data_IF_200766463584
#
_entry.id   IF_200766463584
#
_cell.length_a   1.000
_cell.length_b   1.000
_cell.length_c   1.000
_cell.angle_alpha   90.00
_cell.angle_beta   90.00
_cell.angle_gamma   90.00
#
_symmetry.space_group_name_H-M   'P 1'
#
loop_
_entity.id
_entity.type
_entity.pdbx_description
1 polymer ?
#
# COMPACT_ATOMS: atom_id res chain seq x y z
N UNK A 1 -40.76 -11.46 70.20
CA UNK A 1 -39.56 -11.73 70.23
C UNK A 1 -38.52 -11.64 69.19
N UNK A 2 -37.67 -10.67 68.59
CA UNK A 2 -37.08 -9.57 68.05
C UNK A 2 -36.52 -10.66 66.79
N UNK A 3 -37.15 -10.49 65.58
CA UNK A 3 -35.78 -11.37 64.59
C UNK A 3 -35.86 -10.18 63.27
N UNK A 4 -34.43 -10.33 63.40
CA UNK A 4 -33.55 -9.53 62.74
C UNK A 4 -33.71 -9.05 60.89
N UNK A 5 -34.22 -7.93 60.54
CA UNK A 5 -34.58 -7.32 59.33
C UNK A 5 -33.12 -7.16 59.16
N UNK A 6 -32.03 -7.67 57.83
CA UNK A 6 -30.95 -7.73 57.61
C UNK A 6 -30.93 -6.69 56.30
N UNK A 7 -30.45 -5.48 56.30
CA UNK A 7 -30.16 -4.37 55.15
C UNK A 7 -29.06 -5.44 54.54
N UNK A 8 -29.18 -5.45 52.65
CA UNK A 8 -28.38 -5.89 52.38
C UNK A 8 -27.88 -4.24 51.68
N UNK A 9 -26.42 -4.09 51.80
CA UNK A 9 -26.38 -2.91 51.08
C UNK A 9 -25.75 -3.80 49.59
N UNK A 10 -27.00 -3.11 48.84
CA UNK A 10 -25.99 -3.23 47.28
C UNK A 10 -25.08 -1.92 46.92
N UNK A 11 -23.72 -2.50 46.91
CA UNK A 11 -22.45 -2.11 46.10
C UNK A 11 -22.29 -1.86 44.99
N UNK A 12 -23.29 -0.86 44.40
CA UNK A 12 -23.54 -0.53 43.00
C UNK A 12 -22.29 -0.09 42.36
N UNK A 13 -21.58 -1.53 41.83
CA UNK A 13 -20.15 -1.61 40.79
C UNK A 13 -20.69 -0.81 39.96
N UNK A 14 -20.27 0.45 39.66
CA UNK A 14 -20.01 1.03 38.25
C UNK A 14 -19.33 0.90 37.44
N UNK A 15 -19.12 0.37 37.02
CA UNK A 15 -18.69 -0.73 35.28
C UNK A 15 -18.41 0.93 34.37
N UNK A 16 -17.20 1.19 34.82
CA UNK A 16 -16.80 2.73 33.71
C UNK A 16 -16.33 1.87 32.71
N UNK A 17 -17.26 1.86 31.61
CA UNK A 17 -16.77 1.69 30.25
C UNK A 17 -16.09 2.57 29.67
N UNK A 18 -14.83 2.00 29.39
CA UNK A 18 -14.10 2.30 28.60
C UNK A 18 -14.69 2.01 27.14
N UNK A 19 -14.97 3.12 26.52
CA UNK A 19 -15.32 3.09 25.15
C UNK A 19 -13.91 3.11 24.71
N UNK A 20 -13.68 2.03 24.34
CA UNK A 20 -12.29 1.75 23.49
C UNK A 20 -12.95 2.84 22.36
N UNK A 21 -12.23 3.93 22.02
CA UNK A 21 -12.20 5.06 21.00
C UNK A 21 -11.88 3.70 20.09
N UNK A 22 -12.71 3.65 19.19
CA UNK A 22 -12.14 2.93 17.88
C UNK A 22 -11.36 4.12 16.86
N UNK A 23 -9.97 4.31 17.26
CA UNK A 23 -9.30 5.13 16.25
C UNK A 23 -9.96 4.76 14.85
N UNK A 24 -10.72 6.03 14.35
CA UNK A 24 -11.08 5.54 12.61
C UNK A 24 -9.83 5.22 12.27
N UNK A 25 -10.23 4.76 11.13
CA UNK A 25 -9.26 4.36 9.55
C UNK A 25 -8.32 5.34 9.79
N UNK A 26 -8.67 6.15 8.75
CA UNK A 26 -8.14 8.03 8.63
C UNK A 26 -8.69 8.41 9.79
N UNK A 27 -7.51 9.79 9.99
CA UNK A 27 -8.18 10.90 11.38
C UNK A 27 -9.75 11.70 10.73
N UNK A 28 -10.28 12.11 11.56
CA UNK A 28 -11.63 12.90 11.29
C UNK A 28 -11.34 14.12 10.73
N UNK A 29 -10.58 14.84 11.05
CA UNK A 29 -10.62 15.88 10.13
C UNK A 29 -10.31 15.42 8.54
N UNK A 30 -9.08 14.46 8.49
CA UNK A 30 -8.91 14.03 6.85
C UNK A 30 -10.32 13.94 6.05
N UNK A 31 -10.98 12.84 7.20
CA UNK A 31 -12.19 11.95 6.24
C UNK A 31 -13.00 13.25 6.02
N UNK A 32 -13.32 14.35 7.10
CA UNK A 32 -14.07 15.26 6.65
C UNK A 32 -13.92 16.39 5.52
N UNK A 33 -12.50 16.90 5.18
CA UNK A 33 -11.61 17.00 4.34
C UNK A 33 -12.20 16.40 2.94
N UNK A 34 -12.06 15.37 3.21
CA UNK A 34 -12.72 14.45 1.64
C UNK A 34 -14.32 14.18 1.61
N UNK A 35 -15.03 14.06 2.69
CA UNK A 35 -16.29 14.33 2.84
C UNK A 35 -16.82 15.85 1.75
N UNK A 36 -16.11 16.83 2.28
CA UNK A 36 -16.39 18.54 1.55
C UNK A 36 -16.07 18.35 0.40
N UNK A 37 -14.92 18.06 -0.05
CA UNK A 37 -14.48 18.30 -0.86
C UNK A 37 -14.46 17.14 -2.44
N UNK A 38 -14.82 15.65 -2.35
CA UNK A 38 -14.87 14.67 -2.92
C UNK A 38 -16.27 13.89 -2.47
N UNK A 39 -17.09 14.07 -1.97
CA UNK A 39 -18.37 13.42 -0.93
C UNK A 39 -18.38 12.38 -0.30
N UNK A 40 -19.48 12.15 0.60
CA UNK A 40 -19.56 11.06 1.72
C UNK A 40 -18.70 9.94 1.21
N UNK A 41 -19.58 9.57 -0.18
CA UNK A 41 -19.37 7.95 -0.52
C UNK A 41 -17.99 8.04 -0.96
N UNK A 42 -17.35 9.08 -1.42
CA UNK A 42 -15.94 8.69 -1.06
C UNK A 42 -14.65 8.72 0.10
N UNK A 43 -15.91 9.69 0.76
CA UNK A 43 -15.26 9.65 2.36
C UNK A 43 -15.20 8.13 2.92
N UNK A 44 -16.20 7.33 2.98
CA UNK A 44 -16.17 5.96 3.35
C UNK A 44 -15.73 5.12 2.82
N UNK A 45 -15.43 5.40 1.75
CA UNK A 45 -15.10 4.48 0.50
C UNK A 45 -13.09 4.33 1.07
N UNK A 46 -12.39 5.54 1.01
CA UNK A 46 -11.00 6.07 1.54
C UNK A 46 -10.78 5.55 2.94
N UNK A 47 -12.34 6.13 3.60
CA UNK A 47 -11.67 5.41 5.62
C UNK A 47 -11.84 3.85 5.46
N UNK A 48 -12.63 2.88 4.61
CA UNK A 48 -12.72 1.70 4.87
C UNK A 48 -12.91 1.40 6.23
N UNK A 49 -13.76 1.44 6.84
CA UNK A 49 -14.49 1.61 8.30
C UNK A 49 -14.94 0.33 8.53
N UNK A 50 -15.70 -0.45 7.10
CA UNK A 50 -15.76 -1.60 6.94
C UNK A 50 -15.00 -2.27 7.46
N UNK A 51 -13.71 -2.83 7.06
CA UNK A 51 -12.68 -3.67 7.45
C UNK A 51 -12.32 -3.42 8.85
N UNK A 52 -12.77 -2.68 9.75
CA UNK A 52 -12.36 -2.25 10.88
C UNK A 52 -10.90 -1.31 10.88
N UNK A 53 -10.52 -1.45 12.13
CA UNK A 53 -9.58 0.11 12.47
C UNK A 53 -8.15 0.05 11.52
N UNK A 54 -7.88 -1.19 10.49
CA UNK A 54 -6.80 -1.47 9.83
C UNK A 54 -7.13 -1.39 8.44
N UNK A 55 -8.00 -0.85 7.81
CA UNK A 55 -8.65 -0.51 6.58
C UNK A 55 -8.04 1.01 5.94
N UNK A 56 -7.25 1.60 7.00
CA UNK A 56 -6.99 2.74 6.46
C UNK A 56 -5.89 3.19 7.26
N UNK A 57 -4.93 4.38 6.94
CA UNK A 57 -4.39 5.81 7.76
C UNK A 57 -4.47 6.79 7.26
N UNK A 58 -3.55 7.61 8.00
CA UNK A 58 -3.37 8.76 7.84
C UNK A 58 -4.16 10.40 7.98
N UNK A 59 -3.89 11.14 8.10
CA UNK A 59 -4.30 12.98 8.46
C UNK A 59 -4.11 13.07 9.83
N UNK A 60 -4.16 14.36 9.53
CA UNK A 60 -4.03 15.16 10.79
C UNK A 60 -4.52 14.78 11.98
N UNK A 61 -4.55 15.06 13.12
CA UNK A 61 -5.34 14.82 14.50
C UNK A 61 -6.06 16.20 14.97
N UNK A 62 -5.06 17.28 14.11
CA UNK A 62 -5.48 18.66 13.90
C UNK A 62 -6.67 19.47 12.60
N UNK A 63 -7.38 20.35 13.00
CA UNK A 63 -8.62 20.88 12.15
C UNK A 63 -7.65 21.47 11.08
N UNK A 64 -8.37 21.38 9.90
CA UNK A 64 -7.73 22.73 8.97
C UNK A 64 -6.34 21.71 7.76
N UNK A 65 -5.61 22.48 7.17
CA UNK A 65 -4.78 21.95 6.29
C UNK A 65 -3.63 21.95 7.52
N UNK A 66 -3.20 20.24 7.08
CA UNK A 66 -1.75 19.91 8.18
C UNK A 66 -0.75 20.71 7.96
N UNK A 67 -0.21 21.18 9.21
CA UNK A 67 1.16 21.57 8.52
C UNK A 67 2.57 20.37 8.84
N UNK A 68 2.82 20.35 7.29
CA UNK A 68 3.89 19.34 7.22
C UNK A 68 5.02 19.80 7.08
N UNK A 69 6.01 18.79 8.03
CA UNK A 69 7.50 19.30 7.98
C UNK A 69 7.97 18.54 6.92
N UNK A 70 7.46 16.84 6.48
CA UNK A 70 7.98 16.00 5.64
C UNK A 70 6.77 16.42 4.05
N UNK A 71 7.55 15.08 3.39
CA UNK A 71 6.96 15.32 1.70
C UNK A 71 5.53 14.13 1.97
N UNK A 72 4.23 14.40 2.05
CA UNK A 72 3.78 13.11 2.16
C UNK A 72 3.55 12.15 1.13
N UNK A 73 3.59 10.71 1.56
CA UNK A 73 3.32 9.76 1.14
C UNK A 73 2.38 8.76 1.42
N UNK A 74 1.91 8.23 -0.27
CA UNK A 74 1.05 7.34 -0.24
C UNK A 74 1.46 5.94 -0.26
N UNK A 75 1.15 4.74 0.38
CA UNK A 75 1.45 3.91 0.39
C UNK A 75 0.55 2.62 -0.14
N UNK A 76 0.77 1.93 -1.11
CA UNK A 76 -0.49 1.05 -1.60
C UNK A 76 0.32 -0.30 -1.59
N UNK A 77 -0.60 -1.23 -0.73
CA UNK A 77 0.01 -2.28 -0.60
C UNK A 77 -0.42 -3.81 -1.32
N UNK A 78 0.72 -4.69 -0.91
CA UNK A 78 -0.09 -5.69 -2.65
C UNK A 78 -1.30 -7.17 -2.15
N UNK A 79 -1.29 -7.59 -2.34
CA UNK A 79 -2.61 -8.97 -2.80
C UNK A 79 -3.27 -9.21 -1.46
N UNK A 80 -4.66 -8.56 -1.37
CA UNK A 80 -5.71 -9.12 -0.83
C UNK A 80 -5.26 -8.66 0.88
N UNK A 81 -4.39 -7.82 1.37
CA UNK A 81 -4.34 -7.25 2.93
C UNK A 81 -4.71 -5.64 3.07
N UNK A 82 -4.70 -4.94 4.09
CA UNK A 82 -5.24 -3.85 4.69
C UNK A 82 -3.86 -2.79 4.47
N UNK A 83 -4.37 -1.80 4.32
CA UNK A 83 -3.34 -0.52 4.40
C UNK A 83 -2.33 -0.88 5.50
N UNK A 84 -3.18 -0.75 6.93
CA UNK A 84 -2.07 -1.29 7.99
C UNK A 84 -1.75 -2.36 7.88
N UNK A 85 -1.81 -3.12 7.28
CA UNK A 85 -0.41 -4.67 6.95
C UNK A 85 0.76 -4.23 6.72
N UNK A 86 1.07 -2.81 6.52
CA UNK A 86 2.61 -1.99 6.25
C UNK A 86 2.44 -1.65 7.73
N UNK A 87 2.43 -1.83 8.89
CA UNK A 87 2.88 -0.84 9.87
C UNK A 87 4.03 -1.38 10.45
N UNK A 88 4.45 -2.42 10.09
CA UNK A 88 6.06 -2.86 10.44
C UNK A 88 6.90 -2.48 9.29
N UNK A 89 6.11 -1.91 8.27
CA UNK A 89 7.11 -1.19 7.12
C UNK A 89 7.36 0.57 7.53
N UNK A 90 6.28 0.65 8.34
CA UNK A 90 6.05 2.21 8.90
C UNK A 90 7.22 2.54 10.22
N UNK A 91 7.33 1.27 10.60
CA UNK A 91 8.51 1.71 11.68
C UNK A 91 9.40 2.68 11.43
N UNK A 92 10.25 2.47 10.69
CA UNK A 92 11.41 3.34 10.30
C UNK A 92 11.24 4.65 10.17
N UNK A 93 9.68 4.85 9.34
CA UNK A 93 9.79 6.21 9.44
C UNK A 93 9.28 6.93 10.44
N UNK A 94 8.45 6.27 11.78
CA UNK A 94 7.69 6.73 12.60
C UNK A 94 9.10 6.80 13.49
N UNK A 95 10.17 6.28 13.64
CA UNK A 95 11.20 6.42 14.09
C UNK A 95 12.04 7.55 13.91
N UNK A 96 12.05 7.95 12.20
CA UNK A 96 12.41 8.94 11.88
C UNK A 96 11.65 10.55 11.91
N UNK A 97 10.44 10.52 12.62
CA UNK A 97 9.54 11.41 12.60
C UNK A 97 8.62 11.45 11.76
N UNK A 98 8.23 10.98 10.92
CA UNK A 98 6.94 10.79 10.09
C UNK A 98 5.84 10.77 10.79
N UNK A 99 4.62 11.63 10.71
CA UNK A 99 3.54 10.81 11.31
C UNK A 99 2.34 10.22 10.62
N UNK A 100 1.48 10.58 11.05
CA UNK A 100 -0.14 10.02 9.99
C UNK A 100 -0.35 11.09 9.14
N UNK A 101 0.50 12.57 9.71
CA UNK A 101 -0.39 13.95 8.98
C UNK A 101 0.56 13.71 7.72
N UNK A 102 1.68 12.68 7.52
CA UNK A 102 2.38 12.90 6.54
C UNK A 102 2.79 11.46 5.70
N UNK A 103 2.22 10.26 6.16
CA UNK A 103 2.24 9.09 5.53
C UNK A 103 0.09 8.37 5.53
N UNK A 104 0.24 7.76 4.51
CA UNK A 104 -1.02 7.55 4.21
C UNK A 104 -1.04 6.41 3.35
N UNK A 105 -2.68 5.96 3.34
CA UNK A 105 -2.55 4.65 2.49
C UNK A 105 -4.38 4.01 2.96
N UNK A 106 -4.69 3.38 1.83
CA UNK A 106 -6.15 2.92 1.96
C UNK A 106 -6.28 1.66 1.47
N UNK A 107 -6.90 0.95 2.31
CA UNK A 107 -7.29 -0.66 1.57
C UNK A 107 -8.02 -0.44 0.36
N UNK A 108 -7.64 -0.91 -1.04
CA UNK A 108 -8.38 -1.11 -2.02
C UNK A 108 -9.02 -2.84 -2.03
N UNK A 109 -9.87 -2.96 -2.41
CA UNK A 109 -10.39 -4.27 -2.83
C UNK A 109 -11.30 -4.32 -1.48
N UNK A 110 -12.59 -5.57 -1.76
CA UNK A 110 -13.61 -5.97 -0.86
C UNK A 110 -13.36 -7.25 -0.28
N UNK A 111 -12.69 -8.24 -0.69
CA UNK A 111 -11.50 -9.17 -0.21
C UNK A 111 -10.51 -9.16 0.45
N UNK A 112 -10.62 -8.59 1.68
CA UNK A 112 -9.25 -8.09 2.62
C UNK A 112 -9.09 -9.76 3.35
N UNK A 113 -9.52 -10.72 3.30
CA UNK A 113 -9.35 -11.97 3.87
C UNK A 113 -7.94 -13.14 3.69
N UNK A 114 -7.14 -13.71 3.79
CA UNK A 114 -5.92 -14.25 3.33
C UNK A 114 -6.38 -15.48 2.35
N UNK A 115 -7.91 -15.75 1.71
CA UNK A 115 -8.80 -16.43 1.47
C UNK A 115 -8.72 -16.58 -0.26
N UNK A 116 -8.28 -15.37 -0.43
CA UNK A 116 -8.74 -14.59 -1.98
C UNK A 116 -7.93 -14.32 -2.66
N UNK A 117 -6.41 -14.11 -2.50
CA UNK A 117 -5.74 -14.02 -3.14
C UNK A 117 -5.13 -14.32 -4.41
N UNK A 118 -5.72 -15.40 -4.74
CA UNK A 118 -5.73 -15.57 -6.40
C UNK A 118 -6.92 -15.01 -7.40
N UNK A 119 -7.43 -14.63 -6.44
CA UNK A 119 -8.98 -13.90 -7.11
C UNK A 119 -9.02 -12.76 -7.95
N UNK A 120 -7.77 -11.62 -7.09
CA UNK A 120 -7.93 -10.32 -7.25
C UNK A 120 -6.98 -10.41 -8.80
N UNK A 121 -7.51 -9.12 -9.30
CA UNK A 121 -7.32 -8.87 -10.66
C UNK A 121 -7.16 -7.07 -10.49
N UNK A 122 -6.98 -6.48 -11.66
CA UNK A 122 -6.78 -5.00 -11.54
C UNK A 122 -7.75 -4.27 -12.15
N UNK A 123 -8.82 -4.53 -11.43
CA UNK A 123 -10.45 -4.05 -11.41
C UNK A 123 -10.26 -2.67 -11.41
N UNK A 124 -10.87 -2.04 -12.25
CA UNK A 124 -11.14 -0.12 -12.24
C UNK A 124 -10.84 0.08 -11.26
N UNK A 125 -12.55 -0.31 -10.17
CA UNK A 125 -12.73 -0.08 -8.71
C UNK A 125 -11.51 0.02 -7.62
N UNK A 126 -10.27 -0.77 -7.87
CA UNK A 126 -9.31 -0.81 -7.15
C UNK A 126 -8.07 0.33 -7.49
N UNK A 127 -7.79 0.40 -8.48
CA UNK A 127 -7.30 1.65 -9.39
C UNK A 127 -7.81 2.69 -9.10
N UNK A 128 -9.05 2.86 -9.13
CA UNK A 128 -10.05 4.53 -8.51
C UNK A 128 -9.66 4.58 -7.39
N UNK A 129 -9.46 3.90 -6.14
CA UNK A 129 -9.37 3.87 -4.90
C UNK A 129 -8.15 4.22 -4.34
N UNK A 130 -7.09 3.56 -5.32
CA UNK A 130 -5.58 4.16 -5.16
C UNK A 130 -5.16 6.03 -5.76
N UNK A 131 -5.94 5.52 -6.93
CA UNK A 131 -6.08 7.18 -7.49
C UNK A 131 -6.68 8.59 -6.16
N UNK A 132 -7.95 7.97 -5.69
CA UNK A 132 -8.67 8.66 -5.26
C UNK A 132 -7.84 9.23 -3.90
N UNK A 133 -6.97 8.28 -3.41
CA UNK A 133 -6.57 8.50 -2.24
C UNK A 133 -5.00 9.39 -2.32
N UNK A 134 -4.49 9.30 -3.69
CA UNK A 134 -3.50 10.23 -4.11
C UNK A 134 -3.93 11.89 -4.22
N UNK A 135 -5.06 11.62 -4.77
CA UNK A 135 -5.71 12.99 -5.51
C UNK A 135 -6.03 13.83 -4.20
N UNK A 136 -7.08 13.14 -2.78
CA UNK A 136 -6.97 13.65 -1.75
C UNK A 136 -6.46 14.28 -0.98
N UNK A 137 -5.23 13.10 -0.54
CA UNK A 137 -3.66 13.52 0.25
C UNK A 137 -3.44 14.90 -0.53
N UNK A 138 -2.57 14.87 -2.05
CA UNK A 138 -2.73 16.11 -2.49
C UNK A 138 -3.61 17.54 -2.42
N UNK A 139 -4.69 17.24 -1.99
CA UNK A 139 -5.70 18.60 -1.76
C UNK A 139 -5.44 19.15 -0.03
N UNK A 140 -5.91 17.84 0.45
CA UNK A 140 -5.66 17.95 2.18
C UNK A 140 -4.67 18.78 2.39
N UNK A 141 -3.49 18.06 1.71
CA UNK A 141 -2.35 18.58 2.54
C UNK A 141 -1.74 20.25 1.35
N UNK A 142 -2.22 20.25 0.52
CA UNK A 142 -1.80 21.43 -0.37
C UNK A 142 -0.64 21.07 -0.96
N UNK A 143 0.21 19.64 -0.56
CA UNK A 143 1.52 19.76 -1.29
C UNK A 143 1.43 19.37 -2.60
N UNK A 144 2.57 20.64 -3.14
CA UNK A 144 2.21 20.48 -4.94
C UNK A 144 2.58 19.25 -5.60
N UNK A 145 3.65 18.39 -4.55
CA UNK A 145 3.70 16.68 -5.05
C UNK A 145 4.05 15.72 -4.20
N UNK A 146 3.38 14.73 -3.98
CA UNK A 146 3.68 13.28 -2.84
C UNK A 146 4.29 12.60 -3.92
N UNK A 147 4.88 11.50 -2.70
CA UNK A 147 5.66 10.36 -3.36
C UNK A 147 4.42 8.96 -3.06
N UNK A 148 4.84 8.22 -4.07
CA UNK A 148 4.31 6.93 -3.97
C UNK A 148 5.22 6.08 -4.16
N UNK A 149 4.64 4.81 -2.71
CA UNK A 149 5.04 3.24 -2.47
C UNK A 149 3.89 2.67 -2.86
N UNK A 150 4.66 1.69 -3.77
CA UNK A 150 3.88 0.60 -4.09
C UNK A 150 4.74 -0.57 -3.43
N UNK A 151 3.53 -1.79 -3.23
CA UNK A 151 4.47 -2.64 -2.68
C UNK A 151 3.77 -4.07 -3.41
N UNK A 152 4.33 -5.01 -3.89
CA UNK A 152 3.50 -6.46 -4.63
C UNK A 152 2.81 -5.79 -6.24
N UNK A 153 1.94 -6.50 -5.35
CA UNK A 153 0.16 -6.03 -6.64
C UNK A 153 -0.15 -4.81 -6.27
N UNK A 154 0.86 -3.52 -5.01
CA UNK A 154 0.34 -2.38 -5.49
C UNK A 154 1.49 -1.66 -6.25
N UNK A 155 2.24 -2.17 -6.96
CA UNK A 155 3.06 -1.75 -8.06
C UNK A 155 2.46 -1.42 -8.80
N UNK A 156 1.71 -2.46 -10.01
CA UNK A 156 0.95 -1.73 -11.36
C UNK A 156 -0.38 -1.38 -10.59
N UNK A 157 -0.61 -1.44 -9.61
CA UNK A 157 -2.18 -0.38 -9.10
C UNK A 157 -1.44 1.07 -9.38
N UNK A 158 -0.47 1.38 -8.42
CA UNK A 158 -0.19 2.72 -8.20
C UNK A 158 0.57 3.25 -9.60
N UNK A 159 0.62 2.45 -10.63
CA UNK A 159 1.44 2.83 -11.69
C UNK A 159 0.48 3.03 -12.46
N UNK A 160 -1.13 2.27 -12.97
CA UNK A 160 -1.81 2.68 -13.02
C UNK A 160 -2.76 3.90 -12.59
N UNK A 161 -2.86 4.28 -11.74
CA UNK A 161 -3.31 5.22 -11.05
C UNK A 161 -3.21 6.66 -11.60
N UNK A 162 -1.53 6.57 -11.33
CA UNK A 162 -0.90 7.37 -11.74
C UNK A 162 -0.87 7.60 -13.49
N UNK A 163 -0.66 6.38 -14.49
CA UNK A 163 -1.11 6.48 -15.87
C UNK A 163 -2.48 7.14 -16.24
N UNK A 164 -3.73 7.20 -15.09
CA UNK A 164 -4.59 7.70 -15.69
C UNK A 164 -5.47 6.68 -17.01
N UNK A 165 -5.60 7.53 -17.36
CA UNK A 165 -6.75 7.13 -19.03
C UNK A 165 -8.11 6.16 -18.70
N UNK A 166 -8.06 5.73 -19.78
CA UNK A 166 -9.06 4.22 -19.37
C UNK A 166 -8.60 2.82 -18.34
N UNK A 167 -9.44 2.60 -17.94
CA UNK A 167 -9.82 1.27 -17.33
C UNK A 167 -9.34 0.34 -18.27
N UNK A 168 -8.73 -0.87 -18.63
CA UNK A 168 -8.31 -1.56 -19.53
C UNK A 168 -9.58 -2.48 -19.53
N UNK A 169 -10.17 -3.17 -18.30
CA UNK A 169 -11.35 -3.72 -18.28
C UNK A 169 -13.02 -3.11 -18.31
N UNK A 170 -13.30 -2.17 -17.33
CA UNK A 170 -14.32 -1.50 -17.75
C UNK A 170 -14.69 -0.35 -19.04
N UNK A 171 -13.21 -0.01 -19.18
CA UNK A 171 -13.14 1.72 -20.01
C UNK A 171 -13.39 3.07 -19.42
N UNK A 172 -13.75 2.53 -18.06
CA UNK A 172 -14.30 3.76 -17.32
C UNK A 172 -13.03 4.79 -17.53
N UNK A 173 -13.34 6.31 -17.00
CA UNK A 173 -12.33 7.10 -17.34
C UNK A 173 -11.17 7.32 -15.83
N UNK A 174 -9.89 7.34 -15.94
CA UNK A 174 -9.31 8.04 -14.43
C UNK A 174 -9.18 9.48 -14.89
N UNK A 175 -9.04 10.24 -15.96
CA UNK A 175 -8.94 10.92 -16.10
C UNK A 175 -7.11 11.47 -16.30
N UNK A 176 -6.64 12.55 -15.92
CA UNK A 176 -5.25 12.73 -16.76
C UNK A 176 -4.34 12.58 -15.92
N UNK A 177 -3.02 12.01 -16.46
CA UNK A 177 -1.83 11.47 -15.51
C UNK A 177 -1.75 12.36 -14.45
N UNK A 178 -0.91 11.75 -13.25
CA UNK A 178 -0.73 12.49 -12.24
C UNK A 178 0.92 12.57 -12.00
N UNK A 179 1.45 11.98 -13.34
CA UNK A 179 2.92 12.40 -13.42
C UNK A 179 3.53 13.42 -12.89
N UNK A 180 2.62 14.59 -13.20
CA UNK A 180 3.50 16.02 -12.25
C UNK A 180 3.49 16.69 -11.24
N UNK A 181 1.79 15.50 -10.56
CA UNK A 181 1.64 15.59 -9.43
C UNK A 181 2.68 14.58 -8.09
N UNK A 182 3.38 13.39 -8.95
CA UNK A 182 4.35 12.38 -8.11
C UNK A 182 6.28 13.11 -8.29
N UNK A 183 6.40 13.55 -6.69
CA UNK A 183 7.80 13.94 -6.39
C UNK A 183 8.96 12.00 -6.69
N UNK A 184 8.33 11.38 -6.06
CA UNK A 184 9.10 9.88 -5.95
C UNK A 184 8.22 8.96 -6.29
N UNK A 185 8.07 8.24 -7.31
CA UNK A 185 7.54 6.80 -7.09
C UNK A 185 8.59 5.58 -7.00
N UNK A 186 8.42 4.98 -6.19
CA UNK A 186 9.17 3.44 -5.67
C UNK A 186 8.07 2.01 -5.40
N UNK A 187 8.63 1.13 -6.25
CA UNK A 187 7.97 -0.05 -7.05
C UNK A 187 8.84 -1.04 -5.71
N UNK A 188 8.22 -1.69 -4.85
CA UNK A 188 9.19 -2.74 -4.43
C UNK A 188 8.35 -3.97 -4.80
N UNK A 189 9.46 -5.11 -5.08
CA UNK A 189 8.96 -6.66 -4.75
C UNK A 189 7.49 -6.29 -6.05
N UNK A 190 7.91 -5.59 -7.26
CA UNK A 190 6.30 -5.46 -8.07
C UNK A 190 5.81 -6.73 -9.02
N UNK A 191 4.53 -7.05 -9.05
CA UNK A 191 4.27 -7.96 -10.35
C UNK A 191 3.64 -7.15 -11.66
N UNK A 192 4.80 -5.89 -11.94
CA UNK A 192 4.51 -5.05 -13.04
C UNK A 192 4.82 -5.34 -14.17
N UNK A 193 5.81 -7.14 -14.25
CA UNK A 193 5.99 -7.39 -15.48
C UNK A 193 5.35 -8.90 -15.27
N UNK A 194 4.51 -9.09 -14.96
CA UNK A 194 3.52 -10.22 -14.26
C UNK A 194 4.32 -11.54 -13.19
N UNK A 195 3.53 -12.48 -12.75
CA UNK A 195 3.98 -13.23 -12.16
C UNK A 195 4.54 -14.48 -12.31
N UNK A 196 4.88 -15.21 -11.83
CA UNK A 196 5.66 -16.42 -12.40
C UNK A 196 5.19 -17.53 -12.05
N UNK A 197 3.88 -17.46 -11.18
CA UNK A 197 2.68 -18.21 -11.21
C UNK A 197 1.95 -18.74 -12.08
N UNK A 198 1.64 -17.37 -12.74
CA UNK A 198 0.93 -17.30 -14.06
C UNK A 198 1.38 -18.23 -15.38
N UNK A 199 2.58 -18.57 -15.17
CA UNK A 199 3.29 -19.54 -15.97
C UNK A 199 2.85 -21.24 -15.72
N UNK A 200 2.55 -21.04 -14.09
CA UNK A 200 2.81 -22.77 -13.66
C UNK A 200 1.00 -22.81 -13.85
N UNK A 201 0.15 -21.97 -13.66
CA UNK A 201 -1.29 -21.81 -13.64
C UNK A 201 -2.13 -20.88 -14.13
N UNK A 202 -2.16 -21.09 -15.53
CA UNK A 202 -2.67 -20.01 -16.11
C UNK A 202 -4.32 -19.55 -15.99
N UNK A 203 -4.67 -20.42 -15.00
CA UNK A 203 -6.09 -20.34 -14.56
C UNK A 203 -6.25 -19.75 -13.67
N UNK A 204 -5.73 -19.11 -12.82
CA UNK A 204 -5.91 -17.95 -11.98
C UNK A 204 -6.76 -16.71 -12.35
N UNK A 205 -7.73 -16.54 -11.52
CA UNK A 205 -8.35 -14.97 -11.94
C UNK A 205 -7.29 -13.84 -11.84
N UNK A 206 -5.94 -13.38 -11.11
CA UNK A 206 -4.90 -13.13 -11.23
C UNK A 206 -4.39 -13.08 -12.29
N UNK A 207 -4.16 -14.15 -13.05
CA UNK A 207 -3.50 -14.32 -14.70
C UNK A 207 -4.23 -14.02 -15.67
N UNK A 208 -5.73 -13.26 -15.48
CA UNK A 208 -6.22 -12.83 -16.66
C UNK A 208 -6.31 -12.20 -17.73
N UNK A 209 -6.19 -12.40 -19.09
CA UNK A 209 -5.45 -11.76 -20.47
C UNK A 209 -5.99 -10.39 -20.26
N UNK A 210 -6.77 -10.01 -19.76
CA UNK A 210 -7.69 -8.75 -20.02
C UNK A 210 -6.83 -7.80 -18.61
N UNK A 211 -7.39 -7.87 -17.48
CA UNK A 211 -6.98 -7.38 -16.65
C UNK A 211 -5.93 -7.85 -15.43
N UNK A 212 -5.44 -8.84 -15.83
CA UNK A 212 -4.33 -9.84 -14.91
C UNK A 212 -2.66 -9.12 -14.79
N UNK A 213 -2.60 -10.68 -14.19
CA UNK A 213 -0.88 -10.23 -14.29
C UNK A 213 -0.52 -11.05 -15.21
N UNK A 214 -0.46 -11.88 -15.66
CA UNK A 214 0.10 -12.73 -17.26
C UNK A 214 1.28 -12.30 -18.17
N UNK A 215 2.24 -12.76 -17.54
CA UNK A 215 3.54 -12.49 -18.28
C UNK A 215 3.55 -13.02 -19.65
N UNK A 216 2.44 -14.46 -20.06
CA UNK A 216 2.84 -15.19 -21.06
C UNK A 216 2.08 -14.42 -22.04
N UNK A 217 2.07 -13.56 -23.25
CA UNK A 217 1.18 -12.80 -24.00
C UNK A 217 0.80 -11.77 -23.27
N UNK A 218 1.28 -11.07 -22.50
CA UNK A 218 1.11 -9.54 -21.51
C UNK A 218 -0.27 -9.66 -21.47
N UNK A 219 -1.25 -9.68 -20.64
CA UNK A 219 -2.16 -8.93 -20.35
C UNK A 219 -2.43 -7.94 -21.03
N UNK A 220 -3.38 -7.34 -21.24
CA UNK A 220 -4.02 -5.81 -21.81
C UNK A 220 -3.59 -4.59 -20.74
N UNK A 221 -3.94 -4.99 -19.78
CA UNK A 221 -3.46 -4.81 -18.83
C UNK A 221 -1.93 -4.25 -18.24
N UNK A 222 -1.34 -5.18 -18.16
CA UNK A 222 0.85 -5.04 -18.16
C UNK A 222 1.00 -3.82 -19.09
N UNK A 223 0.35 -4.57 -20.55
CA UNK A 223 0.76 -3.68 -21.82
C UNK A 223 0.53 -2.12 -21.88
N UNK A 224 -0.77 -1.83 -21.41
CA UNK A 224 -1.21 -0.37 -20.83
C UNK A 224 -0.35 0.52 -20.22
N UNK A 225 0.12 -0.31 -19.10
CA UNK A 225 0.90 0.32 -17.90
C UNK A 225 2.72 -0.14 -18.29
N UNK A 226 2.85 -0.72 -18.96
CA UNK A 226 4.10 -0.55 -19.49
C UNK A 226 4.96 -0.20 -21.18
N UNK A 227 3.66 0.57 -21.94
CA UNK A 227 4.15 0.73 -22.81
C UNK A 227 4.59 2.28 -22.79
N UNK A 228 3.93 3.25 -21.93
CA UNK A 228 4.65 4.75 -21.54
C UNK A 228 5.91 3.83 -21.00
N UNK A 229 6.91 5.02 -21.03
CA UNK A 229 7.76 4.90 -20.08
C UNK A 229 8.79 6.21 -19.30
N UNK A 230 8.25 5.72 -17.99
CA UNK A 230 8.67 6.68 -17.18
C UNK A 230 7.83 8.16 -16.77
N UNK A 231 6.66 7.61 -16.74
CA UNK A 231 5.44 8.38 -16.31
C UNK A 231 5.20 8.49 -14.80
N UNK A 232 5.73 7.33 -14.29
CA UNK A 232 5.78 7.54 -12.69
C UNK A 232 6.02 8.43 -12.00
N UNK A 233 6.65 9.09 -12.25
CA UNK A 233 7.43 10.62 -11.90
C UNK A 233 8.16 11.24 -13.04
N UNK A 234 8.26 12.84 -12.92
CA UNK A 234 9.05 13.37 -13.79
C UNK A 234 10.28 13.75 -13.01
N UNK A 235 10.85 13.21 -11.46
CA UNK A 235 11.87 13.90 -11.04
C UNK A 235 12.47 12.23 -10.67
N UNK A 236 11.53 11.31 -9.89
CA UNK A 236 12.41 10.25 -9.04
C UNK A 236 11.67 9.23 -9.30
N UNK A 237 12.09 8.04 -9.94
CA UNK A 237 11.62 6.78 -10.16
C UNK A 237 12.27 5.57 -9.87
N UNK A 238 12.18 4.45 -8.62
CA UNK A 238 13.02 4.10 -7.63
C UNK A 238 12.34 2.48 -8.00
N UNK A 239 13.43 1.24 -7.40
CA UNK A 239 12.82 0.14 -7.88
C UNK A 239 13.72 -0.92 -6.85
N UNK A 240 12.93 -1.81 -5.79
CA UNK A 240 13.98 -2.74 -4.73
C UNK A 240 13.20 -3.77 -5.71
N UNK A 241 14.00 -4.51 -6.13
CA UNK A 241 13.59 -5.98 -6.63
C UNK A 241 14.78 -7.43 -6.15
N UNK A 242 13.90 -8.64 -6.10
CA UNK A 242 15.15 -9.03 -5.70
C UNK A 242 14.74 -10.59 -6.86
N UNK A 243 15.95 -11.40 -6.63
CA UNK A 243 16.30 -12.57 -7.71
C UNK A 243 15.20 -13.97 -7.49
N UNK A 244 15.45 -13.84 -6.00
CA UNK A 244 15.19 -15.03 -5.12
C UNK A 244 13.72 -14.50 -4.76
N UNK A 245 13.23 -13.35 -5.26
CA UNK A 245 11.87 -13.17 -5.11
C UNK A 245 10.72 -14.70 -5.55
N UNK A 246 10.38 -15.59 -4.75
CA UNK A 246 9.17 -17.05 -4.93
C UNK A 246 8.02 -16.49 -5.47
N UNK A 247 7.49 -15.19 -5.45
CA UNK A 247 6.54 -14.65 -5.87
C UNK A 247 5.89 -14.14 -7.63
N UNK A 248 6.50 -12.96 -7.28
CA UNK A 248 6.93 -12.50 -8.78
C UNK A 248 8.19 -13.20 -9.94
N UNK A 249 9.02 -14.15 -9.10
CA UNK A 249 9.45 -14.73 -9.76
C UNK A 249 11.04 -14.03 -10.26
N UNK A 250 11.93 -14.93 -10.36
CA UNK A 250 13.85 -14.36 -10.76
C UNK A 250 12.80 -13.11 -12.14
N UNK A 251 13.62 -12.03 -11.71
CA UNK A 251 13.69 -10.96 -12.63
C UNK A 251 14.80 -11.15 -13.86
N UNK A 252 14.68 -12.33 -15.16
CA UNK A 252 15.52 -12.27 -16.27
C UNK A 252 15.81 -11.16 -16.88
N UNK A 253 16.86 -10.69 -16.95
CA UNK A 253 17.07 -9.72 -17.52
C UNK A 253 16.26 -9.61 -19.30
N UNK A 254 15.85 -10.62 -19.62
CA UNK A 254 14.91 -10.97 -20.91
C UNK A 254 13.80 -10.78 -20.98
N UNK A 255 12.61 -10.53 -19.90
CA UNK A 255 12.03 -10.52 -20.02
C UNK A 255 11.12 -8.95 -20.60
N UNK A 256 11.96 -9.24 -21.81
CA UNK A 256 11.12 -8.54 -23.65
C UNK A 256 11.47 -7.01 -23.86
N UNK A 257 12.94 -6.67 -23.84
CA UNK A 257 13.61 -5.76 -24.57
C UNK A 257 13.56 -4.53 -24.04
N UNK A 258 12.63 -3.97 -22.48
CA UNK A 258 13.16 -2.89 -22.04
C UNK A 258 14.34 -3.09 -21.21
N UNK A 259 15.70 -2.17 -21.47
CA UNK A 259 16.53 -2.28 -20.38
C UNK A 259 16.08 -1.88 -19.20
N UNK A 260 16.60 -2.62 -17.71
CA UNK A 260 16.32 -2.16 -16.90
C UNK A 260 16.45 -0.59 -16.25
N UNK A 261 17.93 -0.27 -17.15
CA UNK A 261 18.37 1.07 -16.72
C UNK A 261 17.60 2.25 -17.15
N UNK A 262 16.55 2.14 -18.23
CA UNK A 262 15.71 3.23 -18.76
C UNK A 262 14.63 3.24 -18.20
N UNK A 263 14.22 2.45 -17.26
CA UNK A 263 12.98 2.58 -16.37
C UNK A 263 13.19 3.24 -15.10
N UNK A 264 14.24 3.17 -14.18
CA UNK A 264 14.81 3.40 -12.96
C UNK A 264 15.40 4.29 -13.19
N UNK A 265 15.42 5.70 -12.34
CA UNK A 265 16.45 6.30 -11.76
C UNK A 265 18.05 5.70 -11.00
N UNK A 266 16.96 4.73 -10.34
CA UNK A 266 17.87 3.94 -9.11
C UNK A 266 17.10 2.47 -8.79
N UNK A 267 17.42 1.71 -9.29
CA UNK A 267 17.16 0.40 -8.89
C UNK A 267 18.03 -0.44 -7.90
N UNK A 268 17.79 -1.03 -6.80
CA UNK A 268 18.54 -1.85 -6.23
C UNK A 268 17.66 -3.40 -6.15
N UNK A 269 18.59 -4.25 -6.57
CA UNK A 269 18.42 -5.70 -7.14
C UNK A 269 19.57 -6.34 -6.19
N UNK A 270 18.40 -7.29 -5.50
CA UNK A 270 18.82 -8.19 -4.18
C UNK A 270 18.57 -9.59 -4.61
N UNK A 271 19.78 -10.13 -4.20
CA UNK A 271 19.91 -11.47 -4.26
C UNK A 271 19.27 -13.05 -4.09
N UNK A 272 19.16 -12.61 -2.37
CA UNK A 272 18.91 -13.73 -1.63
C UNK A 272 17.82 -13.53 -0.82
N UNK A 273 17.09 -12.76 -0.71
CA UNK A 273 15.23 -12.64 -0.21
C UNK A 273 14.08 -12.78 -1.33
N UNK A 274 13.10 -13.73 -0.20
CA UNK A 274 11.85 -14.08 -0.91
C UNK A 274 10.91 -12.62 -0.37
N UNK A 275 9.50 -13.10 -1.54
CA UNK A 275 9.00 -11.86 -1.67
C UNK A 275 8.50 -10.97 -0.30
N UNK A 276 8.19 -12.31 0.49
CA UNK A 276 7.46 -11.80 2.35
C UNK A 276 9.01 -10.93 2.43
N UNK A 277 10.15 -11.06 2.78
CA UNK A 277 11.41 -10.68 2.92
C UNK A 277 11.44 -9.07 2.21
N UNK A 278 10.88 -9.08 1.08
CA UNK A 278 11.37 -7.89 0.24
C UNK A 278 9.94 -6.91 0.70
N UNK A 279 8.90 -7.48 0.97
CA UNK A 279 7.80 -6.82 1.24
C UNK A 279 7.50 -6.42 2.59
N UNK A 280 7.66 -6.88 3.44
CA UNK A 280 7.60 -6.29 4.73
C UNK A 280 8.63 -5.91 5.37
N UNK A 281 9.91 -6.25 5.57
CA UNK A 281 11.53 -5.95 6.13
C UNK A 281 12.14 -5.07 5.47
N UNK A 282 12.02 -4.21 4.64
CA UNK A 282 13.26 -3.15 3.94
C UNK A 282 12.45 -2.08 4.49
N UNK A 283 11.65 -1.69 5.54
CA UNK A 283 11.42 -0.46 5.74
C UNK A 283 12.51 0.08 5.60
N UNK A 284 13.55 -0.08 6.60
CA UNK A 284 14.92 1.27 6.39
C UNK A 284 15.54 1.35 5.18
N UNK A 285 15.60 0.74 4.40
CA UNK A 285 15.73 0.56 2.79
C UNK A 285 15.00 1.51 2.06
N UNK A 286 13.46 1.25 1.92
CA UNK A 286 12.47 2.31 1.61
C UNK A 286 12.63 3.20 2.40
N UNK A 287 12.82 4.11 3.29
CA UNK A 287 13.05 4.77 3.76
C UNK A 287 14.32 6.21 3.30
N UNK A 288 15.26 5.27 3.14
CA UNK A 288 16.78 5.72 3.00
C UNK A 288 16.68 5.84 1.19
N UNK A 289 15.82 5.38 0.73
CA UNK A 289 15.91 5.81 -0.97
C UNK A 289 15.05 6.51 -0.97
N UNK A 290 13.63 7.03 -0.30
CA UNK A 290 12.86 7.90 -0.48
C UNK A 290 13.52 9.24 -0.16
N UNK A 291 14.33 8.99 0.99
CA UNK A 291 15.03 10.44 1.70
C UNK A 291 16.64 10.98 0.83
N UNK A 292 17.20 9.78 -0.29
CA UNK A 292 18.60 10.06 -0.45
C UNK A 292 19.40 9.98 0.55
N UNK A 293 18.73 8.98 1.71
CA UNK A 293 20.22 8.43 3.00
C UNK A 293 21.17 7.70 1.71
N UNK A 294 22.56 7.40 2.65
CA UNK A 294 23.48 6.78 2.35
C UNK A 294 22.68 5.18 2.30
N UNK A 295 22.68 4.00 1.86
CA UNK A 295 22.55 3.09 2.22
C UNK A 295 23.47 2.47 2.86
N UNK A 296 22.67 1.16 3.39
CA UNK A 296 23.65 0.28 3.74
C UNK A 296 24.34 -0.82 3.30
N UNK A 297 25.10 -2.18 3.65
CA UNK A 297 25.42 -2.41 2.52
C UNK A 297 24.43 -3.60 2.43
N UNK A 298 24.26 -3.90 1.18
CA UNK A 298 23.07 -4.81 0.74
C UNK A 298 23.38 -6.10 1.25
N UNK A 299 24.07 -6.58 1.89
CA UNK A 299 24.66 -8.16 2.22
C UNK A 299 24.15 -8.24 3.64
N UNK A 300 24.15 -7.14 4.38
CA UNK A 300 23.80 -6.66 5.94
C UNK A 300 22.20 -6.71 5.56
N UNK A 301 21.87 -5.71 5.00
CA UNK A 301 20.25 -5.50 4.77
C UNK A 301 19.44 -6.92 4.54
N UNK A 302 20.03 -7.65 3.48
CA UNK A 302 19.52 -8.90 3.54
C UNK A 302 19.82 -9.96 4.40
N UNK A 303 20.52 -9.78 4.81
CA UNK A 303 20.75 -10.90 6.32
C UNK A 303 19.83 -10.78 7.17
N UNK A 304 19.75 -9.33 7.38
CA UNK A 304 18.76 -8.59 8.41
C UNK A 304 17.35 -9.02 7.93
N UNK A 305 16.62 -8.65 6.65
CA UNK A 305 15.33 -8.87 6.33
C UNK A 305 15.07 -10.18 6.21
N UNK A 306 16.11 -11.19 6.30
CA UNK A 306 16.05 -12.71 6.22
C UNK A 306 15.46 -13.14 7.42
N UNK A 307 16.61 -13.05 8.06
CA UNK A 307 16.37 -13.12 10.01
C UNK A 307 15.01 -12.80 10.62
N UNK A 308 14.39 -11.40 10.28
CA UNK A 308 13.39 -11.43 10.55
C UNK A 308 12.46 -11.37 9.97
N UNK A 309 12.16 -12.24 8.62
CA UNK A 309 11.30 -12.93 7.89
C UNK A 309 11.23 -14.66 8.65
N UNK A 310 12.11 -14.94 8.88
CA UNK A 310 12.47 -16.88 9.65
C UNK A 310 11.43 -16.41 11.23
N UNK A 311 12.07 -15.14 11.77
CA UNK A 311 11.46 -14.98 13.25
C UNK A 311 10.33 -14.10 13.74
N UNK A 312 9.99 -13.74 12.93
CA UNK A 312 8.80 -13.29 13.24
C UNK A 312 7.51 -13.65 12.38
N UNK A 313 6.47 -13.95 12.83
CA UNK A 313 4.97 -13.96 12.34
C UNK A 313 4.22 -13.41 11.65
N UNK A 314 3.20 -13.62 10.88
CA UNK A 314 2.29 -12.71 10.24
C UNK A 314 1.77 -11.58 11.21
N UNK A 315 1.16 -12.27 12.85
CA UNK A 315 0.79 -11.81 13.66
C UNK A 315 1.81 -10.84 14.06
N UNK A 316 2.98 -11.20 14.55
CA UNK A 316 3.96 -10.43 15.01
C UNK A 316 4.14 -8.91 14.31
N UNK A 317 4.50 -9.34 12.72
CA UNK A 317 4.35 -7.90 12.39
C UNK A 317 3.00 -7.37 12.02
N UNK A 318 2.34 -7.63 12.95
CA UNK A 318 0.38 -6.99 13.21
C UNK A 318 -0.48 -7.79 12.30
N UNK A 319 -0.04 -8.75 11.28
CA UNK A 319 -0.94 -9.24 9.84
C UNK A 319 -2.12 -10.25 10.70
N UNK A 320 -3.22 -10.35 10.44
CA UNK A 320 -4.24 -10.87 11.39
C UNK A 320 -4.97 -11.83 9.74
N UNK A 321 -5.41 -13.07 9.95
CA UNK A 321 -6.38 -13.41 9.00
C UNK A 321 -7.48 -13.43 9.35
N UNK A 322 -7.80 -13.23 10.23
CA UNK A 322 -9.23 -13.43 10.95
C UNK A 322 -10.17 -12.44 10.93
N UNK A 323 -10.83 -12.16 10.00
CA UNK A 323 -12.01 -11.32 9.42
C UNK A 323 -13.46 -12.27 9.23
#
# INVERSE_FOLDING_TARGET
MFTKMKFWLIAAVTCVLFVYHTHGTISKPFRRHIAENFGEEIAERLAREDVGWRGSFGGSDEEGVPKLIKVPIVFVHGQTRRARDLDYVLKPFHAHGYSFAEVYGTTYGKNVTGTNYMHDRAYCDYIKQVRLMIEAVLNYTTYPKVDVVGFSMGVPFSKKAILGGRCVDTGEDLGAPLTARIRTWLGVAGAHRGMIECREDPNYELCNPINGLNPDGESKYLADINTPVRYESKTKILGIESIDDDIVGPINETHRGIKKTERYDKLVLLQRIGHRAAVWFLGDLVYELLTDQPLDDLTSIEDEALELSRNLTDKDIGIDYQL
#
